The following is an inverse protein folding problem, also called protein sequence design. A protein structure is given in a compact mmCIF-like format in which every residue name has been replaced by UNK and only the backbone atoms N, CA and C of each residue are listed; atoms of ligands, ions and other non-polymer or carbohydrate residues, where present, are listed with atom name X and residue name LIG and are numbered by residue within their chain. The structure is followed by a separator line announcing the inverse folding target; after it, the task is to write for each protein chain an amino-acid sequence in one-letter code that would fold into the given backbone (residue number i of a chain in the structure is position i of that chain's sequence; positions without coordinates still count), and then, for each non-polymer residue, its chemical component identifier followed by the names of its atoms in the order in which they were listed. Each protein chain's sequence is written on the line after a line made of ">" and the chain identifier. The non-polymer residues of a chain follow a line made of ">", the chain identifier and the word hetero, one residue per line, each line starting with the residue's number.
data_IF_636623012777
#
_entry.id   IF_636623012777
#
_cell.length_a   1.000
_cell.length_b   1.000
_cell.length_c   1.000
_cell.angle_alpha   90.00
_cell.angle_beta   90.00
_cell.angle_gamma   90.00
#
_symmetry.space_group_name_H-M   'P 1'
#
loop_
_entity.id
_entity.type
_entity.pdbx_description
1 polymer ?
#
# COMPACT_ATOMS: atom_id res chain seq x y z
N UNK A 1 -13.27 13.84 9.95
CA UNK A 1 -13.50 13.09 8.48
C UNK A 1 -12.71 11.87 8.19
N UNK A 2 -11.86 11.24 8.91
CA UNK A 2 -10.98 10.04 8.33
C UNK A 2 -11.04 9.13 8.25
N UNK A 3 -12.48 8.24 8.33
CA UNK A 3 -12.63 6.59 8.72
C UNK A 3 -12.84 5.87 7.24
N UNK A 4 -12.61 6.45 5.78
CA UNK A 4 -13.05 5.99 4.98
C UNK A 4 -11.31 5.28 4.62
N UNK A 5 -10.07 6.09 5.39
CA UNK A 5 -8.49 5.12 5.19
C UNK A 5 -8.38 4.10 6.21
N UNK A 6 -9.22 4.27 7.81
CA UNK A 6 -9.13 3.47 8.49
C UNK A 6 -10.14 1.73 7.97
N UNK A 7 -10.77 2.89 7.80
CA UNK A 7 -11.76 1.57 7.24
C UNK A 7 -11.08 0.27 5.92
N UNK A 8 -10.68 0.96 5.19
CA UNK A 8 -9.69 0.70 4.01
C UNK A 8 -8.50 -0.32 4.32
N UNK A 9 -7.44 0.35 5.65
CA UNK A 9 -6.90 -0.29 6.15
C UNK A 9 -7.37 -1.79 6.80
N UNK A 10 -8.42 -1.35 7.54
CA UNK A 10 -8.79 -2.35 8.56
C UNK A 10 -9.17 -3.40 7.44
N UNK A 11 -9.85 -3.01 6.29
CA UNK A 11 -10.45 -4.14 5.17
C UNK A 11 -9.14 -5.20 5.11
N UNK A 12 -8.14 -4.49 4.20
CA UNK A 12 -6.73 -4.97 3.40
C UNK A 12 -6.77 -5.68 4.74
N UNK A 13 -6.43 -5.69 5.90
CA UNK A 13 -5.34 -6.32 6.94
C UNK A 13 -6.41 -7.70 7.13
N UNK A 14 -7.76 -7.28 7.40
CA UNK A 14 -8.88 -8.43 7.46
C UNK A 14 -8.33 -9.55 6.40
N UNK A 15 -7.87 -9.52 5.40
CA UNK A 15 -7.78 -9.93 3.55
C UNK A 15 -6.31 -10.83 4.06
N UNK A 16 -5.55 -10.31 4.77
CA UNK A 16 -3.94 -10.61 4.76
C UNK A 16 -3.37 -9.64 3.91
N UNK A 17 -3.86 -8.49 3.30
CA UNK A 17 -3.11 -8.23 2.31
C UNK A 17 -2.42 -6.66 3.07
N UNK A 18 -1.79 -6.64 2.30
CA UNK A 18 -0.59 -5.00 2.74
C UNK A 18 -1.90 -3.81 2.24
N UNK A 19 -1.61 -2.93 3.25
CA UNK A 19 -2.28 -1.36 2.94
C UNK A 19 -1.20 -0.75 2.23
N UNK A 20 -1.94 0.18 1.39
CA UNK A 20 -0.87 0.88 0.16
C UNK A 20 -1.66 2.47 0.69
N UNK A 21 -0.13 3.60 0.95
CA UNK A 21 -0.67 4.67 1.13
C UNK A 21 0.11 5.71 0.57
N UNK A 22 -0.76 7.24 -0.22
CA UNK A 22 0.55 8.27 -0.32
C UNK A 22 0.60 9.21 0.52
N UNK A 23 1.61 9.51 0.71
CA UNK A 23 1.76 11.28 1.80
C UNK A 23 2.48 11.96 1.07
N UNK A 24 2.38 13.34 1.29
CA UNK A 24 2.87 14.01 0.56
C UNK A 24 4.27 13.93 -0.14
N UNK A 25 4.67 13.94 1.61
CA UNK A 25 6.43 13.91 1.56
C UNK A 25 7.19 13.14 0.81
N UNK A 26 6.18 11.69 0.26
CA UNK A 26 6.62 10.34 0.06
C UNK A 26 7.06 10.72 -1.45
N UNK A 27 7.26 11.63 -1.73
CA UNK A 27 7.18 12.00 -3.57
C UNK A 27 6.84 10.40 -4.46
N UNK A 28 7.58 9.92 -4.97
CA UNK A 28 6.95 9.01 -6.42
C UNK A 28 6.87 7.38 -5.35
N UNK A 29 7.20 7.39 -4.22
CA UNK A 29 6.85 6.23 -3.43
C UNK A 29 5.96 6.15 -2.74
N UNK A 30 5.15 4.82 -1.95
CA UNK A 30 4.35 4.36 -1.62
C UNK A 30 4.79 4.40 -0.02
N UNK A 31 3.62 4.27 1.68
CA UNK A 31 4.14 3.46 2.27
C UNK A 31 3.01 2.04 1.90
N UNK A 32 3.80 0.98 2.20
CA UNK A 32 3.25 -0.28 2.88
C UNK A 32 3.16 -0.60 4.08
N UNK A 33 1.99 -1.15 4.62
CA UNK A 33 1.73 -1.38 5.90
C UNK A 33 1.46 -3.17 5.94
N UNK A 34 2.14 -3.93 6.70
CA UNK A 34 1.53 -5.30 6.59
C UNK A 34 0.65 -5.07 8.30
N UNK A 35 0.06 -6.46 8.15
CA UNK A 35 -0.82 -6.65 9.20
C UNK A 35 0.06 -6.85 10.51
N UNK A 36 0.85 -7.04 10.35
CA UNK A 36 1.93 -7.20 11.60
C UNK A 36 2.59 -6.14 12.26
N UNK A 37 1.52 -4.76 11.68
CA UNK A 37 2.18 -3.32 12.09
C UNK A 37 3.77 -2.72 11.25
N UNK A 38 4.63 -3.79 10.49
CA UNK A 38 5.61 -3.53 9.67
C UNK A 38 5.87 -2.47 8.76
N UNK A 39 5.81 -1.30 8.68
CA UNK A 39 6.05 -0.15 7.76
C UNK A 39 7.32 -0.44 6.75
N UNK A 40 7.11 0.14 5.49
CA UNK A 40 7.75 0.29 4.34
C UNK A 40 7.64 1.61 3.47
N UNK A 41 8.50 2.17 2.97
CA UNK A 41 8.83 2.66 1.57
C UNK A 41 9.08 1.74 0.35
N UNK A 42 8.07 1.96 -0.58
CA UNK A 42 8.00 1.02 -1.95
C UNK A 42 7.53 1.67 -2.75
N UNK A 43 8.48 1.20 -4.01
CA UNK A 43 8.14 1.87 -5.59
C UNK A 43 6.99 0.85 -5.97
N UNK A 44 5.84 1.17 -6.20
CA UNK A 44 4.89 0.83 -6.62
C UNK A 44 4.39 0.64 -8.11
N UNK A 45 4.58 -0.66 -8.94
CA UNK A 45 3.69 -0.44 -10.30
C UNK A 45 2.30 -1.36 -10.26
N UNK A 46 1.05 -0.76 -10.90
CA UNK A 46 0.42 -1.44 -10.57
C UNK A 46 0.26 -1.97 -12.56
N UNK A 47 -0.04 -3.92 -12.46
CA UNK A 47 -0.36 -3.99 -13.52
C UNK A 47 -1.67 -4.11 -14.00
N UNK A 48 -2.26 -3.92 -14.79
CA UNK A 48 -3.56 -4.04 -15.15
C UNK A 48 -3.61 -5.29 -16.29
N UNK A 49 -5.10 -5.78 -16.81
CA UNK A 49 -5.04 -6.77 -17.36
C UNK A 49 -5.31 -5.74 -18.95
N UNK A 50 -5.83 -6.67 -20.19
CA UNK A 50 -6.01 -6.06 -21.73
C UNK A 50 -7.55 -5.00 -21.33
N UNK A 51 -8.18 -4.67 -20.62
CA UNK A 51 -8.94 -4.05 -20.65
C UNK A 51 -8.46 -2.63 -19.52
N UNK A 52 -7.39 -2.52 -19.07
CA UNK A 52 -7.01 -1.59 -18.38
C UNK A 52 -7.36 -1.71 -17.15
N UNK A 53 -7.84 -2.99 -16.34
CA UNK A 53 -8.24 -3.23 -15.25
C UNK A 53 -6.96 -3.57 -14.18
N UNK A 54 -6.84 -2.87 -13.12
CA UNK A 54 -6.03 -3.15 -12.18
C UNK A 54 -6.21 -4.31 -11.26
N UNK A 55 -4.97 -5.60 -11.72
CA UNK A 55 -5.05 -7.01 -11.31
C UNK A 55 -4.04 -7.17 -9.93
N UNK A 56 -3.47 -6.62 -10.14
CA UNK A 56 -2.35 -6.42 -9.77
C UNK A 56 -0.78 -5.25 -9.16
N UNK A 57 -0.93 -5.50 -7.55
CA UNK A 57 0.26 -4.66 -7.09
C UNK A 57 1.63 -4.89 -7.06
N UNK A 58 2.28 -4.91 -7.88
CA UNK A 58 3.91 -5.17 -7.76
C UNK A 58 4.39 -4.28 -7.40
N UNK A 59 5.79 -4.37 -5.80
CA UNK A 59 6.12 -3.17 -5.14
C UNK A 59 7.64 -3.72 -5.13
N UNK A 60 8.66 -2.59 -4.83
CA UNK A 60 9.76 -2.98 -4.80
C UNK A 60 9.94 -2.37 -3.27
N UNK A 61 10.88 -2.95 -2.51
CA UNK A 61 10.93 -2.10 -0.99
C UNK A 61 12.30 -1.45 -0.95
N UNK A 62 11.89 -0.05 -1.17
CA UNK A 62 13.10 1.27 -1.14
C UNK A 62 13.46 1.34 1.07
N UNK A 63 13.09 1.37 1.71
CA UNK A 63 13.27 1.56 2.84
C UNK A 63 12.10 0.68 3.74
N UNK A 64 12.85 0.60 5.44
CA UNK A 64 11.81 -0.02 6.09
C UNK A 64 11.71 1.21 7.02
N UNK A 65 10.54 1.72 7.19
CA UNK A 65 10.07 2.46 8.38
C UNK A 65 10.14 2.56 9.59
N UNK A 66 9.37 1.37 9.86
CA UNK A 66 9.34 0.98 11.18
C UNK A 66 9.18 -0.08 11.69
N UNK A 67 9.95 -0.55 13.51
CA UNK A 67 9.01 -2.25 13.83
C UNK A 67 8.07 -2.16 14.68
#
# INVERSE_FOLDING_TARGET
>A
MNNIHELGRQRAFELGNPFYSKHEDDGDYYRKELPTGEQYLVAVTIVTDDNDMPVKVEDTIIKKLSL
#
